data_IF_762949097252
#
_entry.id   IF_762949097252
#
_cell.length_a   1.000
_cell.length_b   1.000
_cell.length_c   1.000
_cell.angle_alpha   90.00
_cell.angle_beta   90.00
_cell.angle_gamma   90.00
#
_symmetry.space_group_name_H-M   'P 1'
#
loop_
_entity.id
_entity.type
_entity.pdbx_description
1 polymer ?
#
# COMPACT_ATOMS: atom_id res chain seq x y z
N UNK A 1 -35.34 25.03 47.79
CA UNK A 1 -36.26 25.70 46.44
C UNK A 1 -36.60 23.90 46.37
N UNK A 2 -37.89 24.15 45.97
CA UNK A 2 -38.51 22.89 45.32
C UNK A 2 -38.57 22.66 43.63
N UNK A 3 -38.15 21.87 43.48
CA UNK A 3 -37.44 21.60 42.08
C UNK A 3 -38.98 22.08 41.08
N UNK A 4 -38.97 22.80 39.91
CA UNK A 4 -40.25 22.94 39.24
C UNK A 4 -40.45 21.55 38.67
N UNK A 5 -39.88 20.42 38.91
CA UNK A 5 -41.04 19.38 38.88
C UNK A 5 -41.78 19.13 40.24
N UNK A 6 -41.18 19.34 41.06
CA UNK A 6 -41.95 19.01 42.66
C UNK A 6 -42.87 19.95 42.77
N UNK A 7 -43.44 20.98 41.77
CA UNK A 7 -44.23 21.78 41.73
C UNK A 7 -45.23 21.49 40.65
N UNK A 8 -44.88 21.01 39.69
CA UNK A 8 -45.71 20.22 38.48
C UNK A 8 -46.01 19.38 39.04
N UNK A 9 -45.63 18.43 39.60
CA UNK A 9 -46.07 17.19 40.53
C UNK A 9 -47.17 17.74 41.73
N UNK A 10 -46.77 18.27 42.37
CA UNK A 10 -47.76 19.01 43.23
C UNK A 10 -48.95 19.73 42.75
N UNK A 11 -49.07 20.69 41.39
CA UNK A 11 -50.05 20.89 40.83
C UNK A 11 -50.84 19.99 40.11
N UNK A 12 -50.31 18.86 39.49
CA UNK A 12 -50.95 17.51 38.86
C UNK A 12 -51.69 16.52 39.72
N UNK A 13 -51.15 16.59 40.85
CA UNK A 13 -51.72 15.95 42.22
C UNK A 13 -53.09 16.85 42.74
N UNK A 14 -52.94 18.41 42.64
CA UNK A 14 -54.22 19.03 43.38
C UNK A 14 -54.74 18.73 42.31
N UNK A 15 -54.63 19.68 41.03
CA UNK A 15 -55.76 20.17 39.85
C UNK A 15 -56.22 19.25 39.29
N UNK A 16 -55.20 17.86 38.90
CA UNK A 16 -55.78 16.69 37.81
C UNK A 16 -56.58 15.72 38.66
N UNK A 17 -57.75 16.43 38.16
CA UNK A 17 -59.06 15.59 38.64
C UNK A 17 -59.35 15.37 40.14
N UNK A 18 -58.72 15.39 40.73
CA UNK A 18 -59.11 15.25 42.86
C UNK A 18 -59.73 16.40 43.57
N UNK A 19 -59.41 17.50 42.95
CA UNK A 19 -60.03 18.52 43.80
C UNK A 19 -61.67 18.91 43.65
N UNK A 20 -62.22 18.51 42.56
CA UNK A 20 -63.74 18.84 42.19
C UNK A 20 -64.55 17.32 42.99
N UNK A 21 -63.83 16.53 42.84
CA UNK A 21 -64.63 15.65 43.21
C UNK A 21 -65.20 15.12 44.88
N UNK A 22 -63.15 15.39 45.76
CA UNK A 22 -63.47 15.88 46.81
C UNK A 22 -64.77 16.85 47.45
N UNK A 23 -64.74 18.20 46.60
CA UNK A 23 -65.83 19.01 47.09
C UNK A 23 -67.47 18.62 46.59
N UNK A 24 -67.70 17.59 46.22
CA UNK A 24 -68.90 17.20 45.71
C UNK A 24 -69.36 16.69 46.32
N UNK A 25 -68.45 15.38 46.93
CA UNK A 25 -68.77 14.65 47.90
C UNK A 25 -68.82 15.21 49.29
N UNK A 26 -68.12 16.32 49.37
CA UNK A 26 -68.17 17.04 50.78
C UNK A 26 -69.83 18.04 50.82
N UNK A 27 -70.24 18.58 49.31
CA UNK A 27 -71.40 18.81 49.50
C UNK A 27 -72.90 17.79 49.58
N UNK A 28 -72.66 16.78 49.33
CA UNK A 28 -73.50 15.61 49.25
C UNK A 28 -73.59 15.24 50.64
N UNK A 29 -72.82 15.35 51.39
CA UNK A 29 -72.46 14.99 52.65
C UNK A 29 -73.50 15.64 53.59
N UNK A 30 -72.94 17.31 53.17
CA UNK A 30 -73.81 18.19 53.93
C UNK A 30 -75.65 18.24 53.59
N UNK A 31 -76.00 18.15 52.12
CA UNK A 31 -77.08 17.68 51.94
C UNK A 31 -77.64 16.88 52.33
N UNK A 32 -77.20 15.30 52.52
CA UNK A 32 -77.55 14.44 52.97
C UNK A 32 -78.00 14.73 54.37
N UNK A 33 -76.87 15.19 55.80
CA UNK A 33 -77.15 15.37 56.97
C UNK A 33 -78.60 16.58 56.98
N UNK A 34 -78.42 17.29 56.31
CA UNK A 34 -79.87 18.27 56.34
C UNK A 34 -80.78 17.46 55.75
N UNK A 35 -80.94 16.88 54.74
CA UNK A 35 -82.23 16.19 54.28
C UNK A 35 -82.87 15.10 55.80
N UNK A 36 -81.65 14.48 56.70
CA UNK A 36 -82.16 13.29 57.12
C UNK A 36 -82.77 14.48 58.97
N UNK A 37 -82.10 15.72 59.01
CA UNK A 37 -82.75 16.12 60.14
C UNK A 37 -84.25 17.34 59.18
N UNK A 38 -84.23 17.24 58.35
CA UNK A 38 -85.79 17.57 57.58
C UNK A 38 -87.13 17.56 58.17
N UNK A 39 -87.61 18.23 59.33
CA UNK A 39 -89.03 17.53 59.44
C UNK A 39 -90.08 17.44 58.40
N UNK A 40 -90.14 17.67 57.37
CA UNK A 40 -90.18 17.74 56.19
C UNK A 40 -89.19 17.21 54.91
N UNK A 41 -88.89 16.14 54.20
CA UNK A 41 -87.70 16.12 53.26
C UNK A 41 -88.40 16.70 51.86
N UNK A 42 -87.96 17.39 51.47
CA UNK A 42 -88.40 17.72 49.40
C UNK A 42 -87.93 16.97 48.64
N UNK A 43 -88.61 16.97 47.62
CA UNK A 43 -88.67 15.69 46.52
C UNK A 43 -87.36 16.24 46.19
N UNK A 44 -86.75 17.56 45.98
CA UNK A 44 -85.79 18.79 44.77
C UNK A 44 -84.81 18.22 45.39
N UNK A 45 -84.66 18.58 46.41
CA UNK A 45 -83.45 17.98 47.39
C UNK A 45 -83.12 15.99 47.15
N UNK A 46 -84.23 15.21 47.27
CA UNK A 46 -83.92 13.94 46.81
C UNK A 46 -83.27 13.70 45.45
N UNK A 47 -84.04 14.57 44.49
CA UNK A 47 -83.44 14.41 42.54
C UNK A 47 -81.76 15.14 43.23
N UNK A 48 -81.87 15.97 43.63
CA UNK A 48 -80.29 16.67 43.46
C UNK A 48 -79.50 16.06 44.32
N UNK A 49 -79.58 15.04 45.54
CA UNK A 49 -78.53 13.77 46.03
C UNK A 49 -78.71 13.03 44.76
N UNK A 50 -79.33 12.31 43.85
CA UNK A 50 -79.17 11.23 43.26
C UNK A 50 -78.37 12.06 42.01
N UNK A 51 -78.52 13.19 41.79
CA UNK A 51 -77.77 14.16 40.58
C UNK A 51 -76.48 13.78 40.98
N UNK A 52 -75.67 14.13 42.09
CA UNK A 52 -74.79 13.87 42.73
C UNK A 52 -74.29 12.33 42.71
N UNK A 53 -74.86 11.88 43.15
CA UNK A 53 -74.37 10.12 43.20
C UNK A 53 -74.12 9.77 41.54
N UNK A 54 -75.00 10.14 40.78
CA UNK A 54 -74.40 9.53 39.59
C UNK A 54 -73.00 10.21 38.72
N UNK A 55 -73.26 11.40 38.98
CA UNK A 55 -72.07 12.15 38.68
C UNK A 55 -70.59 11.47 39.35
N UNK A 56 -70.71 11.19 40.23
CA UNK A 56 -70.12 10.47 41.37
C UNK A 56 -69.19 9.43 40.46
N UNK A 57 -70.57 8.44 40.42
CA UNK A 57 -70.43 6.98 39.79
C UNK A 57 -69.49 7.36 38.54
N UNK A 58 -70.08 7.97 37.73
CA UNK A 58 -69.78 8.24 36.59
C UNK A 58 -68.20 9.03 36.68
N UNK A 59 -67.61 9.74 37.54
CA UNK A 59 -66.30 10.21 37.85
C UNK A 59 -65.48 8.62 38.71
N UNK A 60 -65.89 8.18 39.26
CA UNK A 60 -65.50 6.65 39.73
C UNK A 60 -64.87 6.01 38.12
N UNK A 61 -66.46 5.59 37.81
CA UNK A 61 -65.72 5.18 36.29
C UNK A 61 -64.97 5.54 35.50
N UNK A 62 -64.83 6.56 35.03
CA UNK A 62 -63.81 7.23 33.98
C UNK A 62 -62.41 7.49 34.97
N UNK A 63 -62.19 7.52 36.18
CA UNK A 63 -60.91 7.79 36.65
C UNK A 63 -60.22 6.21 36.50
N UNK A 64 -61.04 4.99 36.41
CA UNK A 64 -60.82 4.07 36.15
C UNK A 64 -60.28 3.25 34.53
N UNK A 65 -61.26 3.76 34.02
CA UNK A 65 -61.20 4.10 32.23
C UNK A 65 -59.09 4.95 32.05
N UNK A 66 -59.06 5.89 32.59
CA UNK A 66 -58.00 6.13 32.25
C UNK A 66 -56.54 5.96 32.93
N UNK A 67 -56.95 5.10 34.10
CA UNK A 67 -56.05 4.38 34.48
C UNK A 67 -55.38 3.32 33.87
N UNK A 68 -56.48 2.31 33.16
CA UNK A 68 -56.29 1.24 32.51
C UNK A 68 -55.80 1.80 30.97
N UNK A 69 -55.98 2.93 30.52
CA UNK A 69 -55.24 2.98 29.60
C UNK A 69 -54.16 3.62 29.54
N UNK A 70 -53.59 4.58 30.49
CA UNK A 70 -52.62 4.88 30.76
C UNK A 70 -51.23 3.82 31.09
N UNK A 71 -51.84 2.93 32.12
CA UNK A 71 -50.99 1.45 32.19
C UNK A 71 -50.83 0.51 30.51
N UNK A 72 -51.91 0.85 29.86
CA UNK A 72 -51.23 0.43 28.53
C UNK A 72 -50.61 1.56 27.53
N UNK A 73 -50.29 2.59 27.91
CA UNK A 73 -49.78 3.54 26.96
C UNK A 73 -48.03 3.33 28.09
N UNK A 74 -47.87 2.73 28.92
CA UNK A 74 -47.28 2.60 29.60
C UNK A 74 -45.91 1.93 29.36
N UNK A 75 -46.79 0.28 29.03
CA UNK A 75 -46.32 -0.78 28.75
C UNK A 75 -45.77 -0.16 27.49
N UNK A 76 -46.68 0.22 26.13
CA UNK A 76 -46.29 0.34 24.73
C UNK A 76 -44.94 1.67 24.84
N UNK A 77 -44.82 2.46 25.91
CA UNK A 77 -43.43 3.38 25.69
C UNK A 77 -42.11 2.93 26.43
N UNK A 78 -42.61 0.87 26.97
CA UNK A 78 -41.47 0.56 27.45
C UNK A 78 -40.93 -0.22 25.97
N UNK A 79 -41.90 -0.58 25.20
CA UNK A 79 -41.83 -1.54 24.08
C UNK A 79 -41.10 -0.60 23.37
N UNK A 80 -41.51 0.65 22.82
CA UNK A 80 -40.77 0.96 22.12
C UNK A 80 -39.19 1.57 22.55
N UNK A 81 -39.18 2.32 23.99
CA UNK A 81 -37.74 2.21 24.35
C UNK A 81 -36.84 0.98 23.74
N UNK A 82 -37.37 -0.16 24.54
CA UNK A 82 -36.51 -1.32 24.00
C UNK A 82 -36.37 -1.28 22.45
N UNK A 83 -37.15 -1.02 21.58
CA UNK A 83 -37.00 -1.29 20.05
C UNK A 83 -36.05 -0.07 19.56
N UNK A 84 -36.39 1.40 20.36
CA UNK A 84 -35.09 2.29 19.92
C UNK A 84 -33.48 1.89 20.66
N UNK A 85 -33.39 1.27 21.76
CA UNK A 85 -32.36 1.08 22.57
C UNK A 85 -31.48 -0.17 21.28
N UNK A 86 -32.26 -1.19 20.87
CA UNK A 86 -31.72 -2.33 19.40
C UNK A 86 -31.56 -1.76 18.60
N UNK A 87 -32.35 -1.02 18.05
CA UNK A 87 -31.85 -0.07 16.80
C UNK A 87 -30.69 0.77 17.17
N UNK A 88 -30.75 1.60 18.18
CA UNK A 88 -29.21 2.45 18.55
C UNK A 88 -27.74 1.41 18.73
N UNK A 89 -28.23 0.07 19.54
CA UNK A 89 -27.10 -1.00 19.42
C UNK A 89 -26.92 -1.30 17.94
N UNK A 90 -27.74 -2.12 16.97
CA UNK A 90 -27.27 -2.08 15.57
C UNK A 90 -26.91 -1.07 14.77
N UNK A 91 -26.79 0.31 15.00
CA UNK A 91 -26.46 1.26 14.24
C UNK A 91 -24.93 1.52 14.62
N UNK A 92 -24.65 1.44 16.32
CA UNK A 92 -23.62 1.35 16.85
C UNK A 92 -22.62 0.29 16.37
N UNK A 93 -22.81 -1.21 15.75
CA UNK A 93 -22.13 -2.05 14.87
C UNK A 93 -22.17 -2.10 13.91
N UNK A 94 -22.89 -0.99 13.06
CA UNK A 94 -22.80 -0.78 11.54
C UNK A 94 -21.97 0.36 11.63
N UNK A 95 -21.71 0.97 12.53
CA UNK A 95 -20.63 2.32 12.61
C UNK A 95 -19.47 1.07 12.54
N UNK A 96 -19.04 0.54 13.40
CA UNK A 96 -17.84 0.16 13.41
C UNK A 96 -17.51 -1.21 12.29
N UNK A 97 -18.20 -1.49 11.84
CA UNK A 97 -18.30 -2.07 10.72
C UNK A 97 -17.77 -1.21 9.22
N UNK A 98 -18.54 -0.52 9.72
CA UNK A 98 -17.78 0.62 8.38
C UNK A 98 -16.62 1.60 8.78
N UNK A 99 -16.22 1.74 9.90
CA UNK A 99 -14.86 1.77 10.24
C UNK A 99 -13.64 1.08 9.81
N UNK A 100 -13.91 -0.62 10.06
CA UNK A 100 -12.79 -1.06 9.73
C UNK A 100 -13.00 -1.29 8.48
N UNK A 101 -14.01 -1.40 7.22
CA UNK A 101 -13.99 -1.43 6.16
C UNK A 101 -13.25 -0.21 5.93
N UNK A 102 -13.59 1.06 6.09
CA UNK A 102 -12.85 2.07 5.32
C UNK A 102 -11.53 2.10 5.67
N UNK A 103 -10.72 2.02 7.01
CA UNK A 103 -9.47 1.15 7.23
C UNK A 103 -8.90 0.17 6.20
N UNK A 104 -9.40 -0.62 5.41
CA UNK A 104 -8.54 -1.58 5.01
C UNK A 104 -9.01 -0.77 3.81
N UNK A 105 -9.82 -0.54 2.96
CA UNK A 105 -9.97 0.37 1.98
C UNK A 105 -8.78 1.58 2.08
N UNK A 106 -8.36 2.11 2.43
CA UNK A 106 -7.28 3.24 3.11
C UNK A 106 -6.18 2.93 2.75
N UNK A 107 -5.99 1.48 3.27
CA UNK A 107 -4.66 0.58 3.22
C UNK A 107 -4.98 -0.08 1.69
N UNK A 108 -5.84 -0.57 1.22
CA UNK A 108 -5.57 -0.91 -0.03
C UNK A 108 -5.10 0.31 -1.14
N UNK A 109 -5.89 1.25 -1.01
CA UNK A 109 -5.62 2.83 -1.42
C UNK A 109 -4.17 2.95 -1.74
N UNK A 110 -3.83 3.00 -0.53
CA UNK A 110 -2.02 3.30 -0.31
C UNK A 110 -1.15 2.33 -0.91
N UNK A 111 -1.19 0.86 -0.77
CA UNK A 111 -0.32 -0.01 -1.54
C UNK A 111 -0.34 0.39 -3.10
N UNK A 112 -2.30 0.27 -3.39
CA UNK A 112 -1.84 0.98 -4.90
C UNK A 112 -1.19 1.90 -5.72
N UNK A 113 -1.26 3.39 -4.72
CA UNK A 113 -0.16 4.06 -5.28
C UNK A 113 1.20 3.75 -5.22
N UNK A 114 1.80 3.07 -4.44
CA UNK A 114 2.99 2.39 -4.10
C UNK A 114 3.34 1.52 -5.04
N UNK A 115 2.17 0.62 -5.76
CA UNK A 115 2.32 -0.05 -6.42
C UNK A 115 2.50 0.70 -7.99
N UNK A 116 1.62 1.66 -8.32
CA UNK A 116 1.95 2.62 -9.26
C UNK A 116 3.25 3.34 -9.22
N UNK A 117 3.94 3.59 -7.98
CA UNK A 117 4.63 4.69 -7.58
C UNK A 117 5.88 3.41 -8.64
N UNK A 118 5.90 2.97 -8.02
CA UNK A 118 7.11 1.35 -8.38
C UNK A 118 6.90 1.35 -10.04
N UNK A 119 5.62 1.00 -10.56
CA UNK A 119 5.74 1.06 -11.94
C UNK A 119 5.79 1.89 -12.12
N UNK A 120 5.54 3.17 -12.09
CA UNK A 120 6.29 4.59 -13.07
C UNK A 120 8.17 4.23 -12.90
N UNK A 121 8.63 3.86 -12.16
CA UNK A 121 10.37 3.63 -11.90
C UNK A 121 10.93 2.14 -13.09
N UNK A 122 9.62 1.47 -12.84
CA UNK A 122 10.09 0.34 -13.50
C UNK A 122 9.86 0.45 -14.72
N UNK A 123 8.59 1.34 -15.76
CA UNK A 123 8.61 1.56 -16.58
C UNK A 123 9.73 2.89 -17.57
N UNK A 124 10.92 3.42 -16.46
CA UNK A 124 11.81 3.92 -17.39
C UNK A 124 12.69 3.50 -17.72
N UNK A 125 13.05 1.73 -17.36
CA UNK A 125 14.50 1.10 -17.91
C UNK A 125 13.44 0.75 -18.92
N UNK A 126 14.41 0.04 -20.00
CA UNK A 126 14.00 -0.55 -21.43
C UNK A 126 12.98 -1.90 -20.88
N UNK A 127 12.93 -2.50 -21.95
CA UNK A 127 12.01 -3.52 -22.06
C UNK A 127 12.92 -4.71 -21.66
N UNK A 128 12.90 -5.87 -20.84
CA UNK A 128 13.16 -7.14 -20.53
C UNK A 128 13.68 -7.74 -21.63
N UNK A 129 12.39 -8.32 -22.83
CA UNK A 129 13.22 -9.01 -24.00
C UNK A 129 14.26 -8.08 -25.07
N UNK A 130 14.38 -6.95 -25.27
CA UNK A 130 14.62 -6.23 -25.92
C UNK A 130 16.18 -6.02 -25.12
N UNK A 131 16.39 -6.13 -24.18
CA UNK A 131 17.93 -5.90 -23.37
C UNK A 131 18.06 -7.40 -23.38
N UNK A 132 17.36 -8.33 -22.94
CA UNK A 132 18.09 -9.58 -23.38
C UNK A 132 18.38 -9.90 -24.72
N UNK A 133 17.80 -9.59 -25.62
CA UNK A 133 18.08 -9.83 -27.42
C UNK A 133 19.53 -9.26 -27.09
N UNK A 134 19.56 -7.89 -27.07
CA UNK A 134 20.89 -7.00 -27.62
C UNK A 134 21.96 -7.67 -26.65
N UNK A 135 21.95 -8.11 -25.02
CA UNK A 135 22.67 -9.10 -24.60
C UNK A 135 23.18 -10.34 -25.68
N UNK A 136 22.57 -10.84 -25.94
CA UNK A 136 22.80 -12.43 -26.73
C UNK A 136 22.99 -11.89 -28.14
N UNK A 137 22.67 -10.80 -28.80
CA UNK A 137 23.48 -10.05 -30.07
C UNK A 137 24.95 -10.34 -29.70
N UNK A 138 25.18 -8.91 -28.86
CA UNK A 138 27.14 -8.67 -28.34
C UNK A 138 27.63 -10.12 -27.87
N UNK A 139 26.92 -11.06 -27.45
CA UNK A 139 27.43 -12.20 -26.77
C UNK A 139 27.87 -12.98 -27.94
N UNK A 140 27.42 -12.90 -29.40
CA UNK A 140 27.58 -13.41 -30.53
C UNK A 140 28.34 -13.19 -31.22
N UNK A 141 28.55 -11.49 -30.94
CA UNK A 141 29.76 -10.75 -31.55
C UNK A 141 31.19 -10.85 -30.91
N UNK A 142 31.16 -10.73 -29.30
CA UNK A 142 32.11 -11.02 -29.04
C UNK A 142 33.12 -11.99 -29.13
N UNK A 143 32.24 -13.37 -29.10
CA UNK A 143 32.47 -14.90 -29.85
C UNK A 143 33.25 -14.70 -31.08
N UNK A 144 33.08 -14.23 -32.28
CA UNK A 144 33.28 -13.68 -33.54
C UNK A 144 34.31 -13.15 -33.66
N UNK A 145 34.40 -12.23 -32.67
CA UNK A 145 35.71 -10.75 -32.49
C UNK A 145 37.24 -12.11 -31.72
N UNK A 146 37.03 -12.67 -31.13
CA UNK A 146 37.47 -13.70 -30.47
C UNK A 146 38.10 -14.66 -31.39
N UNK A 147 37.19 -15.33 -31.96
CA UNK A 147 37.71 -16.33 -32.75
C UNK A 147 38.50 -15.39 -34.32
N UNK A 148 38.28 -14.21 -34.77
CA UNK A 148 38.71 -13.61 -35.57
C UNK A 148 40.41 -13.44 -35.02
N UNK A 149 40.40 -12.68 -33.53
CA UNK A 149 41.92 -12.12 -33.19
C UNK A 149 42.36 -13.97 -33.54
N UNK A 150 41.77 -14.84 -32.61
CA UNK A 150 42.65 -16.05 -32.64
C UNK A 150 43.48 -16.75 -33.61
N UNK A 151 42.24 -16.44 -35.14
CA UNK A 151 42.89 -16.57 -36.29
C UNK A 151 43.78 -15.60 -36.96
N UNK A 152 43.96 -14.44 -36.68
CA UNK A 152 45.07 -13.17 -36.87
C UNK A 152 46.36 -13.34 -36.16
N UNK A 153 46.04 -14.19 -35.30
CA UNK A 153 47.75 -14.14 -34.61
C UNK A 153 47.92 -15.68 -34.85
N UNK A 154 47.33 -16.54 -35.34
CA UNK A 154 47.74 -17.56 -36.17
C UNK A 154 48.41 -17.57 -37.62
N UNK A 155 47.60 -16.54 -38.32
CA UNK A 155 47.93 -16.01 -39.70
C UNK A 155 49.23 -15.31 -39.49
N UNK A 156 49.35 -14.52 -38.68
CA UNK A 156 50.75 -13.45 -38.11
C UNK A 156 51.62 -14.35 -37.91
N UNK A 157 51.79 -15.41 -36.96
CA UNK A 157 52.96 -16.56 -36.39
C UNK A 157 53.46 -17.39 -37.67
N UNK A 158 52.32 -17.65 -38.71
CA UNK A 158 52.47 -18.17 -39.83
C UNK A 158 53.45 -17.36 -40.62
N UNK A 159 53.25 -15.95 -40.85
CA UNK A 159 53.96 -15.11 -41.32
C UNK A 159 55.42 -14.98 -41.05
N UNK A 160 55.46 -14.72 -39.56
CA UNK A 160 56.60 -14.75 -39.29
C UNK A 160 57.57 -15.91 -39.44
N UNK A 161 57.03 -16.91 -39.27
CA UNK A 161 57.74 -18.50 -39.49
C UNK A 161 58.20 -18.26 -41.26
N UNK A 162 57.23 -17.99 -42.06
CA UNK A 162 57.36 -17.56 -43.40
C UNK A 162 58.24 -16.82 -43.64
N UNK A 163 58.78 -15.73 -42.85
CA UNK A 163 59.80 -14.66 -43.26
C UNK A 163 60.86 -15.49 -42.55
N UNK A 164 60.88 -16.23 -41.58
CA UNK A 164 62.42 -16.41 -40.88
C UNK A 164 63.21 -17.32 -41.82
N UNK A 165 61.99 -18.44 -42.45
CA UNK A 165 62.57 -19.15 -43.02
C UNK A 165 63.06 -18.44 -44.86
N UNK A 166 62.92 -17.48 -45.15
CA UNK A 166 63.01 -16.60 -46.13
C UNK A 166 64.42 -15.78 -45.78
N UNK A 167 64.85 -15.36 -44.35
CA UNK A 167 65.76 -14.99 -43.63
C UNK A 167 67.20 -15.77 -43.59
N UNK A 168 66.51 -16.97 -43.16
CA UNK A 168 67.54 -18.07 -43.28
C UNK A 168 68.15 -18.32 -44.94
N UNK A 169 67.33 -18.39 -45.68
CA UNK A 169 67.39 -18.85 -47.46
C UNK A 169 68.38 -17.43 -47.79
N UNK A 170 68.05 -16.65 -47.59
CA UNK A 170 69.06 -15.49 -47.81
C UNK A 170 70.49 -15.36 -47.39
N UNK A 171 70.32 -15.73 -45.79
CA UNK A 171 71.71 -15.53 -44.77
C UNK A 171 72.57 -17.02 -45.99
N UNK A 172 71.89 -17.84 -46.12
CA UNK A 172 72.69 -19.22 -46.69
C UNK A 172 73.19 -18.85 -48.34
N UNK A 173 72.22 -18.77 -49.04
CA UNK A 173 72.48 -17.75 -50.50
C UNK A 173 73.71 -16.78 -50.22
N UNK A 174 74.14 -15.69 -49.36
CA UNK A 174 75.01 -14.89 -48.99
C UNK A 174 76.23 -15.84 -48.35
N UNK A 175 75.93 -16.47 -47.28
CA UNK A 175 77.10 -17.62 -47.29
C UNK A 175 77.62 -18.22 -48.33
N UNK A 176 77.08 -18.79 -49.43
CA UNK A 176 77.14 -19.49 -50.35
C UNK A 176 77.68 -18.54 -51.61
N UNK A 177 77.57 -17.04 -51.69
CA UNK A 177 77.86 -16.11 -52.51
C UNK A 177 79.75 -15.89 -52.07
N UNK A 178 79.70 -15.61 -50.16
CA UNK A 178 80.87 -15.49 -49.85
C UNK A 178 82.13 -16.85 -49.80
N UNK A 179 81.35 -17.53 -49.94
CA UNK A 179 82.48 -18.89 -50.27
C UNK A 179 82.53 -18.84 -51.69
N UNK A 180 81.71 -18.79 -52.64
CA UNK A 180 82.25 -18.55 -53.61
C UNK A 180 83.37 -17.35 -54.46
N UNK A 181 82.89 -16.77 -53.88
CA UNK A 181 83.95 -15.19 -53.96
C UNK A 181 85.59 -15.45 -53.07
N UNK A 182 85.15 -16.38 -52.13
CA UNK A 182 87.08 -17.13 -51.65
C UNK A 182 87.45 -18.12 -52.84
N UNK A 183 86.03 -19.14 -53.25
CA UNK A 183 86.76 -20.01 -54.42
C UNK A 183 87.32 -19.31 -55.40
N UNK A 184 87.02 -17.91 -56.06
CA UNK A 184 87.45 -17.59 -56.71
C UNK A 184 88.75 -16.66 -56.66
N UNK A 185 89.04 -15.78 -55.21
CA UNK A 185 90.23 -15.73 -54.71
C UNK A 185 90.94 -16.68 -55.17
N UNK A 186 90.85 -17.56 -54.81
CA UNK A 186 91.59 -18.90 -54.81
C UNK A 186 92.27 -19.44 -56.02
N UNK A 187 90.97 -19.42 -56.83
CA UNK A 187 91.25 -19.56 -57.80
C UNK A 187 92.43 -18.57 -58.97
N UNK A 188 92.25 -17.49 -58.33
CA UNK A 188 92.62 -16.22 -59.32
C UNK A 188 94.27 -16.68 -58.32
N UNK A 189 94.39 -16.36 -57.45
CA UNK A 189 96.19 -17.30 -56.49
C UNK A 189 96.77 -18.37 -57.13
N UNK A 190 95.78 -19.25 -57.70
CA UNK A 190 96.43 -20.70 -58.08
C UNK A 190 97.04 -20.62 -59.86
N UNK A 191 96.53 -19.41 -61.06
CA UNK A 191 96.59 -18.71 -62.18
C UNK A 191 97.71 -18.01 -62.04
N UNK A 192 98.29 -17.50 -60.68
CA UNK A 192 99.58 -16.58 -60.85
C UNK A 192 100.87 -17.69 -60.51
N UNK A 193 100.79 -17.80 -60.19
CA UNK A 193 101.88 -18.97 -59.71
C UNK A 193 102.95 -19.43 -60.59
N UNK A 194 103.33 -18.83 -62.19
CA UNK A 194 104.43 -19.49 -62.61
C UNK A 194 105.08 -18.02 -63.18
N UNK A 195 105.70 -16.85 -62.87
CA UNK A 195 106.67 -16.62 -63.04
C UNK A 195 107.43 -15.40 -61.99
N UNK A 196 108.44 -16.06 -61.47
CA UNK A 196 109.99 -15.28 -61.50
C UNK A 196 110.23 -14.09 -60.10
N UNK A 197 111.29 -14.28 -60.22
CA UNK A 197 112.36 -14.10 -59.04
C UNK A 197 112.91 -12.77 -59.00
N UNK A 198 112.80 -12.29 -57.89
CA UNK A 198 114.27 -11.89 -56.94
C UNK A 198 114.03 -10.77 -55.97
N UNK A 199 114.62 -10.73 -55.14
CA UNK A 199 115.47 -9.87 -54.17
C UNK A 199 115.45 -8.29 -54.43
N UNK A 200 114.86 -7.26 -53.89
CA UNK A 200 116.14 -6.72 -52.77
C UNK A 200 115.38 -6.26 -51.42
N UNK A 201 116.59 -5.96 -50.65
CA UNK A 201 116.29 -5.54 -49.30
C UNK A 201 115.49 -4.84 -48.67
N UNK A 202 115.41 -4.69 -47.20
CA UNK A 202 114.37 -3.92 -45.85
C UNK A 202 115.47 -3.04 -45.69
N UNK A 203 115.94 -2.22 -44.62
CA UNK A 203 114.63 -1.71 -43.53
C UNK A 203 114.37 -0.49 -43.06
N UNK A 204 113.67 -0.69 -41.75
CA UNK A 204 112.71 0.39 -41.00
C UNK A 204 112.09 1.24 -41.28
N UNK A 205 111.84 1.67 -39.49
CA UNK A 205 111.18 1.35 -38.63
C UNK A 205 110.18 2.05 -38.25
N UNK A 206 108.92 1.20 -37.43
CA UNK A 206 108.29 1.36 -36.20
C UNK A 206 107.60 2.90 -36.34
N UNK A 207 106.31 2.51 -35.46
CA UNK A 207 105.46 3.04 -34.40
C UNK A 207 104.01 3.59 -34.59
N UNK A 208 102.56 3.67 -34.43
CA UNK A 208 102.40 2.79 -32.96
C UNK A 208 100.74 2.99 -33.18
N UNK A 209 100.46 1.47 -32.25
CA UNK A 209 99.21 1.67 -31.77
C UNK A 209 98.92 2.62 -30.84
N UNK A 210 97.56 3.13 -30.77
CA UNK A 210 96.71 2.77 -29.82
C UNK A 210 95.39 2.87 -29.69
#
# INVERSE_FOLDING_TARGET
MASDDDVIRKRLLIDGDGGGDERRLNALMKLFIKWCNSPDPDISTHQRMLSFLAVGEFAVAKSSFVYEMNMKQMEKYKQLQEEIDANVSLAKKEIEKCKTELAEARLIRKNRKEYDALAGVVLQHPDRQQTEGQISELKCDLKELEANELRLVEKLDLRKKQFHALLTSINHLQIMLNETEEEEEDKRSLDVDMDDAKMDTTPEELAQKT
#
